data_IF_592283579134
#
_entry.id   IF_592283579134
#
_cell.length_a   1.000
_cell.length_b   1.000
_cell.length_c   1.000
_cell.angle_alpha   90.00
_cell.angle_beta   90.00
_cell.angle_gamma   90.00
#
_symmetry.space_group_name_H-M   'P 1'
#
loop_
_entity.id
_entity.type
_entity.pdbx_description
1 polymer ?
#
# COMPACT_ATOMS: atom_id res chain seq x y z
N UNK A 1 -13.64 -8.14 -20.78
CA UNK A 1 -12.74 -6.09 -20.86
C UNK A 1 -12.40 -6.16 -22.57
N UNK A 2 -12.62 -5.34 -23.01
CA UNK A 2 -11.41 -4.54 -24.08
C UNK A 2 -9.94 -4.70 -23.82
N UNK A 3 -9.63 -5.22 -25.34
CA UNK A 3 -8.04 -4.97 -25.55
C UNK A 3 -7.42 -3.65 -24.56
N UNK A 4 -8.01 -2.53 -25.40
CA UNK A 4 -7.70 -1.24 -25.19
C UNK A 4 -7.92 -0.62 -23.22
N UNK A 5 -8.62 -1.46 -23.04
CA UNK A 5 -8.98 -0.88 -21.25
C UNK A 5 -8.22 -2.17 -20.80
N UNK A 6 -7.92 -3.47 -20.99
CA UNK A 6 -6.41 -4.14 -20.10
C UNK A 6 -5.47 -3.27 -20.76
N UNK A 7 -5.08 -2.65 -21.64
CA UNK A 7 -4.05 -1.76 -21.79
C UNK A 7 -3.50 -0.80 -21.43
N UNK A 8 -4.87 -0.02 -20.72
CA UNK A 8 -5.00 1.14 -19.89
C UNK A 8 -4.83 0.30 -18.75
N UNK A 9 -5.24 -0.59 -18.42
CA UNK A 9 -5.23 -1.04 -16.42
C UNK A 9 -3.73 -1.40 -16.22
N UNK A 10 -3.20 -1.93 -17.44
CA UNK A 10 -1.66 -2.68 -17.00
C UNK A 10 -0.66 -1.29 -17.05
N UNK A 11 -1.06 -0.01 -17.98
CA UNK A 11 -0.30 1.10 -17.85
C UNK A 11 -0.33 2.19 -16.27
N UNK A 12 -1.28 1.66 -16.28
CA UNK A 12 -1.70 2.50 -14.89
C UNK A 12 -0.97 2.06 -13.63
N UNK A 13 -0.83 0.36 -13.67
CA UNK A 13 -0.49 -0.12 -12.46
C UNK A 13 0.87 -0.67 -12.59
N UNK A 14 1.31 -0.17 -13.34
CA UNK A 14 2.47 -1.07 -14.03
C UNK A 14 4.01 -0.40 -12.72
N UNK A 15 4.21 0.36 -11.77
CA UNK A 15 4.89 0.25 -10.78
C UNK A 15 4.50 -0.99 -9.63
N UNK A 16 3.44 -1.43 -9.93
CA UNK A 16 3.22 -2.33 -8.84
C UNK A 16 3.41 -1.90 -7.25
N UNK A 17 2.96 -0.63 -7.35
CA UNK A 17 2.96 -0.05 -5.43
C UNK A 17 1.29 0.30 -5.20
N UNK A 18 0.30 -0.39 -5.42
CA UNK A 18 -1.03 -0.30 -4.94
C UNK A 18 -1.15 0.29 -3.81
N UNK A 19 -0.12 0.36 -2.76
CA UNK A 19 -0.34 1.17 -1.60
C UNK A 19 0.18 2.98 -1.51
N UNK A 20 0.37 3.32 -3.20
CA UNK A 20 1.06 4.71 -2.95
C UNK A 20 2.22 4.65 -1.91
N UNK A 21 3.59 4.05 -2.09
CA UNK A 21 4.17 3.74 -1.18
C UNK A 21 5.09 5.12 -1.81
N UNK A 22 5.71 6.12 -0.91
CA UNK A 22 6.39 6.69 -1.41
C UNK A 22 8.22 6.29 -1.30
N UNK A 23 9.29 6.57 -1.42
CA UNK A 23 10.41 6.30 -1.24
C UNK A 23 10.85 6.93 -0.38
N UNK A 24 11.72 5.53 0.86
CA UNK A 24 12.50 6.76 1.89
C UNK A 24 13.68 6.48 1.81
N UNK A 25 14.27 7.13 2.64
CA UNK A 25 15.79 7.20 2.56
C UNK A 25 16.63 5.80 2.49
N UNK A 26 16.07 4.78 2.89
CA UNK A 26 16.63 3.33 2.69
C UNK A 26 16.01 2.71 1.69
N UNK A 27 14.82 2.80 1.13
CA UNK A 27 14.95 2.39 -0.37
C UNK A 27 15.91 2.50 -1.55
N UNK A 28 16.79 1.04 -1.74
CA UNK A 28 17.50 1.25 -2.88
C UNK A 28 16.63 0.58 -4.37
N UNK A 29 15.52 0.02 -4.40
CA UNK A 29 14.66 -0.25 -5.72
C UNK A 29 14.67 0.59 -6.64
N UNK A 30 14.42 0.28 -7.65
CA UNK A 30 13.30 1.13 -8.43
C UNK A 30 12.73 2.42 -8.02
N UNK A 31 12.22 3.44 -8.64
CA UNK A 31 11.15 4.26 -8.47
C UNK A 31 10.34 4.85 -9.89
N UNK A 32 9.52 5.38 -9.30
CA UNK A 32 8.64 6.21 -10.55
C UNK A 32 8.14 7.44 -10.08
N UNK A 33 8.20 8.53 -10.97
CA UNK A 33 7.69 9.95 -10.42
C UNK A 33 6.31 10.04 -10.91
N UNK A 34 5.61 10.50 -9.94
CA UNK A 34 4.04 11.25 -9.43
C UNK A 34 4.33 12.43 -10.61
N UNK A 35 2.79 12.41 -10.86
CA UNK A 35 1.83 13.93 -11.56
C UNK A 35 2.66 14.77 -10.98
N UNK A 36 3.48 15.92 -11.97
CA UNK A 36 4.30 17.48 -11.57
C UNK A 36 2.80 18.20 -11.36
N UNK A 37 3.22 19.01 -10.32
CA UNK A 37 2.34 19.83 -9.75
C UNK A 37 2.99 21.06 -10.08
N UNK A 38 2.36 22.32 -9.55
CA UNK A 38 2.67 23.58 -10.08
C UNK A 38 2.31 24.36 -8.90
N UNK A 39 3.40 25.17 -8.17
CA UNK A 39 2.43 26.24 -7.07
C UNK A 39 1.87 27.33 -8.10
N UNK A 40 0.92 28.43 -7.49
CA UNK A 40 0.31 29.54 -7.71
C UNK A 40 1.44 30.61 -8.45
N UNK A 41 2.40 30.84 -8.28
CA UNK A 41 3.53 31.23 -8.87
C UNK A 41 4.39 30.77 -10.36
N UNK A 42 3.26 29.74 -10.70
CA UNK A 42 3.60 28.68 -11.79
C UNK A 42 4.94 28.19 -11.66
N UNK A 43 5.80 27.79 -10.33
CA UNK A 43 6.68 26.82 -10.31
C UNK A 43 6.90 25.38 -10.01
N UNK A 44 6.97 25.13 -10.59
CA UNK A 44 7.13 23.55 -9.99
C UNK A 44 7.55 23.13 -9.23
N UNK A 45 6.79 21.85 -8.21
CA UNK A 45 7.07 21.25 -6.99
C UNK A 45 7.50 20.50 -7.32
N UNK A 46 8.56 19.90 -6.33
CA UNK A 46 9.34 18.72 -6.50
C UNK A 46 7.99 17.42 -6.28
N UNK A 47 8.73 16.52 -7.53
CA UNK A 47 7.87 15.68 -7.97
C UNK A 47 8.18 14.30 -6.70
N UNK A 48 7.08 13.56 -6.67
CA UNK A 48 7.15 12.79 -5.39
C UNK A 48 7.54 11.29 -6.02
N UNK A 49 8.32 10.85 -5.51
CA UNK A 49 8.93 9.53 -6.16
C UNK A 49 8.15 8.15 -5.01
N UNK A 50 7.91 7.86 -6.08
CA UNK A 50 7.36 6.29 -5.75
C UNK A 50 7.79 5.29 -5.81
N UNK A 51 7.76 4.29 -4.77
CA UNK A 51 8.61 2.99 -5.38
C UNK A 51 7.81 2.50 -6.29
N UNK A 52 8.60 1.43 -6.93
CA UNK A 52 8.57 0.53 -8.27
C UNK A 52 8.66 -0.98 -7.64
N UNK A 53 7.89 -2.00 -8.02
CA UNK A 53 8.19 -3.27 -7.82
C UNK A 53 8.14 -4.01 -8.73
N UNK A 54 8.92 -5.15 -9.01
CA UNK A 54 8.79 -5.85 -10.08
C UNK A 54 7.49 -7.12 -9.79
N UNK A 55 6.90 -7.07 -9.07
CA UNK A 55 5.64 -8.17 -9.04
C UNK A 55 4.88 -7.25 -7.74
N UNK A 56 3.08 -7.70 -8.34
CA UNK A 56 1.81 -7.34 -7.93
C UNK A 56 2.58 -7.55 -6.60
N UNK A 57 2.61 -8.39 -6.45
CA UNK A 57 2.48 -9.19 -4.80
C UNK A 57 3.88 -8.67 -4.04
N UNK A 58 5.12 -8.59 -4.27
CA UNK A 58 5.44 -7.53 -3.88
C UNK A 58 5.59 -5.84 -3.37
N UNK A 59 4.23 -5.92 -4.23
CA UNK A 59 3.64 -4.65 -3.71
C UNK A 59 2.64 -4.18 -2.78
N UNK A 60 2.37 -5.12 -2.89
CA UNK A 60 1.10 -5.95 -2.10
C UNK A 60 1.80 -6.03 -0.56
N UNK A 61 2.95 -6.83 -0.75
CA UNK A 61 3.49 -7.10 0.75
C UNK A 61 4.38 -5.91 1.14
N UNK A 62 4.58 -4.93 0.70
CA UNK A 62 5.39 -3.51 0.91
C UNK A 62 4.51 -2.78 1.91
N UNK A 63 2.99 -2.96 1.53
CA UNK A 63 2.03 -2.24 2.47
C UNK A 63 2.10 -2.69 3.99
N UNK A 64 2.39 -3.99 4.40
CA UNK A 64 1.87 -4.31 5.41
C UNK A 64 3.70 -4.32 5.92
N UNK A 65 4.70 -4.28 5.20
CA UNK A 65 6.17 -3.58 5.95
C UNK A 65 6.04 -2.41 6.07
N UNK A 66 5.66 -1.84 5.64
CA UNK A 66 5.16 0.02 5.65
C UNK A 66 4.42 -0.23 7.40
N UNK A 67 3.37 -0.53 6.93
CA UNK A 67 2.47 -0.50 8.39
C UNK A 67 3.04 -1.06 9.80
N UNK A 68 3.76 -2.16 9.44
CA UNK A 68 4.74 -2.28 10.72
C UNK A 68 5.84 -1.98 11.02
N UNK A 69 6.10 -1.04 10.41
CA UNK A 69 7.19 0.50 10.92
C UNK A 69 6.67 1.31 11.74
N UNK A 70 5.05 0.99 11.93
CA UNK A 70 4.77 2.37 12.52
C UNK A 70 4.72 1.84 14.04
N UNK A 71 5.11 0.50 14.31
CA UNK A 71 4.97 -0.48 15.99
C UNK A 71 3.70 -0.05 16.64
N UNK A 72 3.09 -0.27 15.89
CA UNK A 72 1.69 -0.20 16.95
C UNK A 72 0.29 -1.19 15.56
N UNK A 73 -0.61 -1.88 16.20
CA UNK A 73 -1.22 -2.45 15.87
C UNK A 73 -2.73 -2.12 15.83
N UNK A 74 -2.24 -1.03 16.43
CA UNK A 74 -3.70 0.15 16.10
C UNK A 74 -4.39 0.21 15.11
N UNK A 75 -5.38 0.31 14.23
CA UNK A 75 -5.54 0.93 13.06
C UNK A 75 -5.80 2.50 12.97
N UNK A 76 -6.48 2.58 14.08
CA UNK A 76 -6.59 4.37 14.26
C UNK A 76 -5.10 4.89 13.87
N UNK A 77 -4.04 4.65 14.56
CA UNK A 77 -2.90 5.26 14.57
C UNK A 77 -2.05 4.26 13.33
N UNK A 78 -2.38 3.37 13.04
CA UNK A 78 -1.66 3.25 11.98
C UNK A 78 -2.39 3.91 10.47
N UNK A 79 -3.39 4.27 10.41
CA UNK A 79 -4.35 4.83 9.34
C UNK A 79 -3.87 6.00 9.40
N UNK A 80 -3.72 6.89 10.73
CA UNK A 80 -2.95 8.11 10.57
C UNK A 80 -1.58 8.59 10.18
N UNK A 81 -0.62 7.82 10.97
CA UNK A 81 0.52 7.50 9.75
C UNK A 81 0.42 7.30 8.54
N UNK A 82 0.25 6.18 7.98
CA UNK A 82 -0.77 6.32 6.71
C UNK A 82 -1.33 7.23 5.39
N UNK A 83 -2.20 7.92 6.06
CA UNK A 83 -2.83 8.76 5.96
C UNK A 83 -2.90 10.28 6.00
N UNK A 84 -1.54 10.61 6.66
CA UNK A 84 -1.07 11.56 7.60
C UNK A 84 -1.16 13.14 6.64
N UNK A 85 -1.33 13.34 5.62
CA UNK A 85 -1.53 14.95 4.79
C UNK A 85 -2.55 15.30 4.91
N UNK A 86 -3.46 15.27 5.37
CA UNK A 86 -4.89 15.36 5.56
C UNK A 86 -4.96 16.29 6.36
N UNK A 87 -4.89 18.01 6.60
CA UNK A 87 -5.18 18.79 7.93
C UNK A 87 -6.03 18.90 8.57
N UNK A 88 -7.27 18.32 7.69
CA UNK A 88 -8.60 18.28 8.14
C UNK A 88 -9.05 17.27 9.21
N UNK A 89 -8.61 16.61 9.14
CA UNK A 89 -8.58 15.18 9.37
C UNK A 89 -9.83 13.99 8.72
N UNK A 90 -10.39 14.70 7.76
CA UNK A 90 -11.75 13.97 7.19
C UNK A 90 -11.01 12.99 6.36
N UNK A 91 -9.80 12.84 5.58
CA UNK A 91 -9.17 12.05 4.84
C UNK A 91 -9.12 10.55 5.45
N UNK A 92 -8.72 10.60 7.09
CA UNK A 92 -8.37 9.24 7.71
C UNK A 92 -9.73 8.87 8.37
N UNK A 93 -10.23 9.62 8.70
CA UNK A 93 -12.00 9.18 9.25
C UNK A 93 -12.11 8.57 7.83
N UNK A 94 -12.28 8.96 7.22
CA UNK A 94 -13.41 8.12 6.01
C UNK A 94 -12.83 7.22 5.79
N UNK A 95 -10.97 6.92 5.64
CA UNK A 95 -10.16 5.76 5.88
C UNK A 95 -10.48 4.71 6.33
N UNK A 96 -10.55 5.08 7.88
CA UNK A 96 -10.59 3.96 8.99
C UNK A 96 -11.84 3.25 8.97
N UNK A 97 -13.36 4.20 8.68
CA UNK A 97 -14.81 3.62 7.95
C UNK A 97 -14.78 2.88 6.91
N UNK A 98 -13.94 3.40 6.07
CA UNK A 98 -14.47 2.48 4.61
C UNK A 98 -13.57 0.98 5.20
N UNK A 99 -11.87 1.05 5.84
CA UNK A 99 -11.46 -0.46 6.51
C UNK A 99 -12.30 -1.26 7.09
N UNK A 100 -12.73 -0.73 8.22
CA UNK A 100 -13.48 -1.39 9.13
C UNK A 100 -14.97 -1.47 8.40
N UNK A 101 -16.13 -0.94 8.00
CA UNK A 101 -17.31 -1.04 7.64
C UNK A 101 -17.33 -2.26 5.96
N UNK A 102 -16.40 -1.97 4.87
CA UNK A 102 -16.19 -2.54 4.00
C UNK A 102 -15.15 -3.86 4.02
N UNK A 103 -14.16 -3.25 4.26
CA UNK A 103 -13.12 -4.60 4.06
C UNK A 103 -13.16 -5.46 5.90
N UNK A 104 -14.22 -5.10 6.50
CA UNK A 104 -13.71 -6.18 8.34
C UNK A 104 -12.91 -5.78 8.98
N UNK A 105 -12.02 -4.45 8.69
CA UNK A 105 -10.41 -4.80 9.10
C UNK A 105 -10.75 -4.79 10.51
N UNK A 106 -10.01 -4.80 11.78
CA UNK A 106 -10.11 -4.83 13.27
C UNK A 106 -9.75 -3.89 13.76
N UNK A 107 -10.32 -3.25 14.86
CA UNK A 107 -9.83 -2.17 15.50
C UNK A 107 -7.93 -2.23 16.08
N UNK A 108 -7.69 -3.47 16.40
CA UNK A 108 -6.47 -3.69 16.63
C UNK A 108 -6.23 -5.18 15.93
N UNK A 109 -5.02 -4.69 15.16
CA UNK A 109 -4.81 -5.67 14.22
C UNK A 109 -3.80 -7.14 14.37
N UNK A 110 -3.71 -8.20 14.44
CA UNK A 110 -3.26 -9.09 14.21
C UNK A 110 -2.35 -9.89 13.53
N UNK A 111 -1.54 -9.12 13.38
CA UNK A 111 -0.31 -9.63 12.23
C UNK A 111 -0.01 -10.99 12.13
N UNK A 112 -0.21 -11.66 12.85
CA UNK A 112 -0.15 -12.84 12.77
C UNK A 112 -1.39 -13.60 11.87
N UNK A 113 -2.40 -13.01 12.04
CA UNK A 113 -3.70 -13.74 11.31
C UNK A 113 -3.58 -13.15 10.06
N UNK A 114 -3.26 -14.13 8.72
CA UNK A 114 -3.36 -13.87 7.86
C UNK A 114 -4.70 -13.23 7.01
N UNK A 115 -6.19 -13.95 7.36
CA UNK A 115 -7.32 -13.21 6.63
C UNK A 115 -6.92 -11.96 7.00
N UNK A 116 -6.95 -10.89 8.67
CA UNK A 116 -6.63 -9.82 8.30
C UNK A 116 -5.74 -8.95 8.12
N UNK A 117 -4.50 -9.51 7.33
CA UNK A 117 -3.38 -9.07 6.70
C UNK A 117 -3.86 -8.72 5.30
N UNK A 118 -4.47 -9.36 4.39
CA UNK A 118 -5.64 -9.58 3.31
C UNK A 118 -6.31 -8.29 3.54
N UNK A 119 -7.34 -8.55 4.53
CA UNK A 119 -8.47 -7.64 4.82
C UNK A 119 -7.58 -5.79 4.53
N UNK A 120 -6.42 -6.02 5.22
CA UNK A 120 -5.94 -4.44 5.77
C UNK A 120 -4.97 -4.22 3.57
N UNK A 121 -4.28 -5.63 3.67
CA UNK A 121 -3.98 -4.75 2.74
C UNK A 121 -5.12 -4.64 0.97
N UNK A 122 -5.92 -5.34 1.03
CA UNK A 122 -6.98 -5.19 -0.26
C UNK A 122 -7.90 -4.05 0.19
N UNK A 123 -8.13 -3.39 1.29
CA UNK A 123 -8.49 -2.05 1.69
C UNK A 123 -7.62 -1.20 1.56
N UNK A 124 -6.63 -1.28 1.81
CA UNK A 124 -5.77 0.08 1.89
C UNK A 124 -5.63 -0.07 0.27
N UNK A 125 -5.49 -1.06 -0.87
CA UNK A 125 -4.95 -1.08 -2.53
C UNK A 125 -6.26 -0.73 -3.17
N UNK A 126 -7.85 -1.02 -2.75
CA UNK A 126 -8.85 -0.06 -3.25
C UNK A 126 -9.43 1.35 -2.65
N UNK A 127 -8.77 1.79 -1.79
CA UNK A 127 -8.96 3.17 -1.27
C UNK A 127 -8.34 4.20 -1.86
N UNK A 128 -6.88 3.32 -2.23
CA UNK A 128 -5.92 4.59 -2.57
C UNK A 128 -5.77 4.01 -4.56
N UNK A 129 -6.62 3.38 -4.74
CA UNK A 129 -6.58 3.36 -6.62
C UNK A 129 -7.93 3.28 -6.71
N UNK A 130 -8.00 3.35 -8.25
CA UNK A 130 -9.54 3.46 -8.86
C UNK A 130 -10.15 2.05 -8.68
N UNK A 131 -10.92 2.05 -9.12
CA UNK A 131 -12.24 1.24 -8.82
C UNK A 131 -11.66 -0.65 -9.39
N UNK A 132 -11.20 -0.08 -10.54
CA UNK A 132 -10.68 -0.97 -11.21
C UNK A 132 -9.19 -1.87 -10.88
N UNK A 133 -8.87 -1.61 -9.55
CA UNK A 133 -7.62 -2.00 -9.07
C UNK A 133 -7.86 -3.42 -8.91
N UNK A 134 -9.10 -4.11 -8.43
CA UNK A 134 -9.52 -5.40 -8.63
C UNK A 134 -9.08 -6.09 -9.74
N UNK A 135 -9.11 -5.66 -10.85
CA UNK A 135 -9.30 -6.08 -12.49
C UNK A 135 -7.47 -6.85 -12.62
N UNK A 136 -6.81 -5.39 -11.67
CA UNK A 136 -5.30 -6.02 -11.90
C UNK A 136 -4.67 -6.61 -10.51
N UNK A 137 -5.14 -6.39 -9.62
CA UNK A 137 -4.43 -7.14 -8.27
C UNK A 137 -5.64 -8.41 -7.94
N UNK A 138 -4.93 -9.35 -8.22
CA UNK A 138 -6.03 -10.83 -8.07
C UNK A 138 -5.47 -11.10 -7.15
N UNK A 139 -6.67 -12.85 -6.75
CA UNK A 139 -6.46 -13.03 -5.20
C UNK A 139 -5.76 -13.75 -5.20
N UNK A 140 -4.95 -13.96 -6.03
CA UNK A 140 -3.20 -14.95 -6.43
C UNK A 140 -2.43 -14.01 -5.76
N UNK A 141 -2.32 -12.90 -6.12
CA UNK A 141 -1.41 -12.04 -5.60
C UNK A 141 -1.21 -10.97 -4.34
N UNK A 142 -2.70 -11.61 -3.67
CA UNK A 142 -2.53 -11.41 -1.94
C UNK A 142 -2.29 -12.65 -1.60
N UNK A 143 -2.30 -14.02 -1.87
CA UNK A 143 -2.12 -15.10 -1.23
C UNK A 143 -0.41 -15.40 -2.03
N UNK A 144 0.57 -14.62 -2.47
CA UNK A 144 1.45 -14.74 -2.84
C UNK A 144 2.33 -13.41 -1.79
N UNK A 145 1.70 -12.18 -1.45
CA UNK A 145 2.16 -11.29 -1.45
C UNK A 145 1.84 -11.79 0.31
N UNK A 146 1.29 -12.45 1.26
CA UNK A 146 1.27 -13.18 2.65
C UNK A 146 2.33 -14.27 2.49
N UNK A 147 2.96 -14.93 1.35
CA UNK A 147 3.57 -15.43 1.81
C UNK A 147 5.02 -14.98 1.90
N UNK A 148 5.29 -13.73 0.87
CA UNK A 148 6.37 -12.88 1.05
C UNK A 148 6.74 -12.41 2.34
N UNK A 149 5.52 -11.75 2.93
CA UNK A 149 5.50 -11.38 4.56
C UNK A 149 6.26 -12.65 4.96
N UNK A 150 5.90 -13.63 5.17
CA UNK A 150 5.87 -14.34 6.24
C UNK A 150 7.25 -15.15 5.91
N UNK A 151 8.11 -15.00 4.93
CA UNK A 151 9.36 -15.45 4.25
C UNK A 151 10.35 -13.96 5.17
N UNK A 152 9.96 -13.27 4.53
CA UNK A 152 10.65 -11.78 5.65
C UNK A 152 10.70 -11.74 7.14
N UNK A 153 9.98 -11.79 7.49
CA UNK A 153 9.41 -12.64 8.93
C UNK A 153 10.39 -13.42 9.55
N UNK A 154 10.72 -14.73 9.14
CA UNK A 154 11.26 -16.07 9.27
C UNK A 154 13.00 -15.55 9.66
N UNK A 155 12.89 -14.40 7.76
CA UNK A 155 14.39 -13.88 7.92
C UNK A 155 14.89 -13.48 8.79
N UNK A 156 13.72 -12.50 9.40
CA UNK A 156 14.28 -11.45 10.29
C UNK A 156 14.13 -11.97 11.65
N UNK A 157 13.35 -13.15 11.57
CA UNK A 157 13.57 -13.54 13.00
C UNK A 157 15.02 -14.46 13.36
N UNK A 158 15.06 -15.30 12.34
CA UNK A 158 16.27 -15.58 12.38
C UNK A 158 17.71 -14.96 12.77
N UNK A 159 17.75 -13.71 12.34
CA UNK A 159 18.84 -12.69 12.12
C UNK A 159 18.66 -12.14 13.65
N UNK A 160 17.02 -11.97 14.01
CA UNK A 160 16.98 -11.22 15.29
C UNK A 160 17.63 -11.78 16.74
N UNK A 161 17.90 -13.71 16.66
CA UNK A 161 18.19 -14.82 17.47
C UNK A 161 19.58 -14.60 18.02
N UNK A 162 20.26 -14.26 16.56
CA UNK A 162 21.25 -14.36 16.45
C UNK A 162 22.14 -12.87 17.65
#
# INVERSE_FOLDING_TARGET
MAISELMRIQDYYKGNNPGNIKVSSDWTGNFYLGKQYYTDTNKPKPQIKYKKFDTRAEGLADIINTVKKYDTNSLEEIIKSYASADESGERYKNYIKDLTEIYEVPKDINFSNDKQIVQLMKGITDIENPPDADDYYLDEDYIDAVKLIRQNELLTGKLGVM
#
